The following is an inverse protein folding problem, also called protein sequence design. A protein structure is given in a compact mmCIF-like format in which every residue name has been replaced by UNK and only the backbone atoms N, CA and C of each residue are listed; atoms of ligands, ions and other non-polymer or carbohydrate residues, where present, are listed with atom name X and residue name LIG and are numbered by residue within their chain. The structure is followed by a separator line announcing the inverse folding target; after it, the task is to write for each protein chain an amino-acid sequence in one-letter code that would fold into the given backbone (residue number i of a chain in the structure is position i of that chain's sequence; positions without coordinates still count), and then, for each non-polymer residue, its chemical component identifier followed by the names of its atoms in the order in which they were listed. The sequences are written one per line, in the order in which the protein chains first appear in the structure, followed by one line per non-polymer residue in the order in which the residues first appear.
data_IF_831292541150
#
_entry.id   IF_831292541150
#
_cell.length_a   1.000
_cell.length_b   1.000
_cell.length_c   1.000
_cell.angle_alpha   90.00
_cell.angle_beta   90.00
_cell.angle_gamma   90.00
#
_symmetry.space_group_name_H-M   'P 1'
#
loop_
_entity.id
_entity.type
_entity.pdbx_description
1 polymer ?
#
# COMPACT_ATOMS: atom_id res chain seq x y z
N UNK A 1 1.31 -5.92 34.54
CA UNK A 1 1.34 -6.32 33.12
C UNK A 1 2.21 -7.05 32.48
N UNK A 2 2.04 -8.24 32.03
CA UNK A 2 3.02 -9.23 31.81
C UNK A 2 3.75 -9.01 30.65
N UNK A 3 5.15 -9.58 30.40
CA UNK A 3 5.99 -9.77 29.46
C UNK A 3 5.32 -9.83 27.65
N UNK A 4 4.30 -11.05 27.73
CA UNK A 4 3.74 -11.40 26.82
C UNK A 4 2.17 -10.41 26.57
N UNK A 5 1.96 -9.47 27.34
CA UNK A 5 1.07 -8.58 26.71
C UNK A 5 1.79 -7.12 26.43
N UNK A 6 2.75 -7.12 26.70
CA UNK A 6 3.89 -5.87 26.35
C UNK A 6 4.45 -6.01 24.72
N UNK A 7 4.51 -7.32 24.44
CA UNK A 7 5.01 -7.63 23.39
C UNK A 7 3.45 -7.34 22.29
N UNK A 8 2.79 -8.31 22.69
CA UNK A 8 0.97 -7.84 22.05
C UNK A 8 1.51 -6.28 22.09
N UNK A 9 0.93 -5.35 22.45
CA UNK A 9 0.91 -4.24 22.71
C UNK A 9 1.82 -3.12 21.28
N UNK A 10 3.32 -3.98 21.60
CA UNK A 10 4.35 -3.12 20.69
C UNK A 10 3.89 -3.63 19.52
N UNK A 11 3.50 -5.34 18.84
CA UNK A 11 3.11 -5.53 18.04
C UNK A 11 2.08 -4.54 17.46
N UNK A 12 0.88 -4.46 17.84
CA UNK A 12 0.39 -3.62 17.31
C UNK A 12 0.12 -2.01 17.71
N UNK A 13 0.67 -1.51 18.05
CA UNK A 13 1.59 -0.58 17.75
C UNK A 13 2.25 -0.32 16.38
N UNK A 14 3.39 -1.09 15.82
CA UNK A 14 3.67 -1.49 14.83
C UNK A 14 2.78 -1.38 13.35
N UNK A 15 1.94 -2.44 13.63
CA UNK A 15 0.99 -2.44 13.05
C UNK A 15 0.03 -1.04 12.40
N UNK A 16 -0.27 -0.40 14.08
CA UNK A 16 -1.60 1.00 13.23
C UNK A 16 -0.01 1.81 12.50
N UNK A 17 1.29 1.75 13.02
CA UNK A 17 2.52 2.92 12.46
C UNK A 17 2.18 2.14 10.96
N UNK A 18 2.67 1.14 10.81
CA UNK A 18 2.41 1.07 9.06
C UNK A 18 1.26 1.48 8.66
N UNK A 19 0.07 1.08 9.15
CA UNK A 19 -1.13 1.75 8.34
C UNK A 19 -1.03 3.08 8.52
N UNK A 20 -0.54 3.82 9.08
CA UNK A 20 -0.49 5.62 9.25
C UNK A 20 0.44 5.95 7.89
N UNK A 21 1.88 4.89 8.01
CA UNK A 21 2.82 5.38 6.92
C UNK A 21 2.39 4.52 5.54
N UNK A 22 1.02 3.91 5.82
CA UNK A 22 0.61 2.87 4.02
C UNK A 22 -0.32 4.60 3.52
N UNK A 23 -1.27 4.85 4.37
CA UNK A 23 -2.19 5.55 4.19
C UNK A 23 -1.25 6.73 3.64
N UNK A 24 -0.30 7.76 3.98
CA UNK A 24 0.28 8.62 3.57
C UNK A 24 1.07 8.41 2.34
N UNK A 25 1.46 7.18 1.87
CA UNK A 25 2.16 6.63 0.47
C UNK A 25 0.82 6.66 -0.78
N UNK A 26 -0.73 6.10 0.12
CA UNK A 26 -1.37 5.90 -1.00
C UNK A 26 -1.91 7.43 -1.12
N UNK A 27 -2.10 8.13 -0.17
CA UNK A 27 -2.42 9.50 -0.49
C UNK A 27 -1.37 10.69 -1.42
N UNK A 28 -0.55 10.21 -1.53
CA UNK A 28 0.83 10.62 -2.18
C UNK A 28 0.60 10.25 -3.60
N UNK A 29 0.40 8.92 -3.62
CA UNK A 29 0.12 8.36 -5.19
C UNK A 29 -1.43 9.31 -5.63
N UNK A 30 -2.41 8.91 -4.91
CA UNK A 30 -3.35 9.86 -5.66
C UNK A 30 -3.02 11.09 -6.08
N UNK A 31 -2.68 11.91 -5.38
CA UNK A 31 -2.23 13.51 -5.92
C UNK A 31 -1.68 13.55 -7.14
N UNK A 32 -0.32 12.67 -7.24
CA UNK A 32 1.05 12.43 -8.18
C UNK A 32 -0.64 11.65 -9.38
N UNK A 33 -1.14 11.30 -9.38
CA UNK A 33 -2.23 10.60 -10.65
C UNK A 33 -2.72 12.02 -11.16
N UNK A 34 -3.63 12.73 -9.96
CA UNK A 34 -4.13 13.78 -10.20
C UNK A 34 -3.33 15.09 -11.00
N UNK A 35 -2.28 14.96 -10.76
CA UNK A 35 -1.22 15.96 -11.29
C UNK A 35 -1.00 15.62 -12.36
N UNK A 36 -0.73 14.46 -12.38
CA UNK A 36 -0.46 13.33 -14.09
C UNK A 36 -1.40 13.81 -15.24
N UNK A 37 -2.87 13.71 -14.33
CA UNK A 37 -3.93 13.62 -14.89
C UNK A 37 -4.43 15.41 -15.82
N UNK A 38 -4.16 16.37 -14.60
CA UNK A 38 -3.98 17.28 -15.23
C UNK A 38 -3.67 18.39 -16.15
N UNK A 39 -1.64 17.47 -16.33
CA UNK A 39 -1.01 18.21 -17.62
C UNK A 39 -1.42 17.16 -18.55
N UNK A 40 -1.89 15.88 -18.71
CA UNK A 40 -2.30 15.29 -19.82
C UNK A 40 -3.42 16.45 -20.31
N UNK A 41 -4.69 16.70 -19.68
CA UNK A 41 -5.78 17.61 -20.10
C UNK A 41 -4.98 18.84 -20.62
N UNK A 42 -4.22 19.34 -20.15
CA UNK A 42 -3.54 20.40 -20.26
C UNK A 42 -2.81 20.14 -21.60
N UNK A 43 -2.73 19.03 -22.75
CA UNK A 43 -1.94 18.62 -23.85
C UNK A 43 -0.26 18.79 -23.10
N UNK A 44 0.07 18.35 -22.34
CA UNK A 44 1.27 18.37 -21.63
C UNK A 44 1.88 17.47 -21.13
N UNK A 45 2.19 16.43 -22.66
CA UNK A 45 2.80 15.37 -22.20
C UNK A 45 3.96 14.88 -20.68
N UNK A 46 4.90 16.09 -21.63
CA UNK A 46 6.25 16.42 -21.53
C UNK A 46 6.41 16.70 -19.69
N UNK A 47 5.32 17.24 -19.07
CA UNK A 47 5.35 17.62 -17.56
C UNK A 47 4.66 16.17 -16.66
N UNK A 48 3.67 15.68 -17.26
CA UNK A 48 3.23 14.43 -17.20
C UNK A 48 4.07 13.66 -16.93
N UNK A 49 4.76 13.28 -17.95
CA UNK A 49 5.91 12.45 -17.83
C UNK A 49 6.97 12.46 -16.46
N UNK A 50 7.51 13.79 -16.57
CA UNK A 50 8.45 13.79 -15.22
C UNK A 50 7.84 13.87 -13.80
N UNK A 51 6.37 14.36 -13.53
CA UNK A 51 5.49 13.81 -12.96
C UNK A 51 5.66 12.35 -12.32
N UNK A 52 4.90 11.68 -13.58
CA UNK A 52 4.70 9.81 -13.22
C UNK A 52 6.46 9.45 -13.08
N UNK A 53 7.27 9.86 -13.47
CA UNK A 53 8.82 9.11 -12.99
C UNK A 53 9.52 9.64 -11.84
N UNK A 54 8.28 11.15 -10.77
CA UNK A 54 9.15 10.85 -9.93
C UNK A 54 8.62 10.34 -8.53
N UNK A 55 7.68 9.43 -9.02
CA UNK A 55 7.58 8.08 -8.28
C UNK A 55 8.86 7.08 -7.82
N UNK A 56 9.58 6.78 -8.66
CA UNK A 56 10.46 6.24 -8.92
C UNK A 56 11.38 6.95 -7.42
N UNK A 57 11.70 8.03 -6.89
CA UNK A 57 12.23 8.20 -5.89
C UNK A 57 12.02 7.87 -4.48
N UNK A 58 10.70 7.10 -4.99
CA UNK A 58 10.24 6.34 -3.64
C UNK A 58 9.57 4.98 -3.81
N UNK A 59 9.72 4.62 -4.71
CA UNK A 59 9.63 3.20 -4.72
C UNK A 59 10.75 2.49 -5.00
N UNK A 60 11.04 1.30 -4.10
CA UNK A 60 11.66 0.51 -4.32
C UNK A 60 12.09 0.14 -5.70
N UNK A 61 13.64 0.36 -6.32
CA UNK A 61 14.10 0.34 -7.82
C UNK A 61 13.64 -1.44 -7.70
N UNK A 62 13.69 -2.15 -7.48
CA UNK A 62 13.41 -3.92 -7.67
C UNK A 62 12.20 -3.92 -8.06
N UNK A 63 11.07 -3.20 -7.45
CA UNK A 63 9.73 -3.16 -8.65
C UNK A 63 10.11 -2.67 -9.64
N UNK A 64 10.13 -1.44 -10.39
CA UNK A 64 10.95 -0.50 -11.28
C UNK A 64 11.32 -1.97 -12.23
N UNK A 65 12.02 -2.70 -12.26
CA UNK A 65 13.17 -3.90 -12.83
C UNK A 65 12.61 -5.20 -13.04
N UNK A 66 11.32 -5.80 -11.90
CA UNK A 66 10.66 -6.68 -12.16
C UNK A 66 9.40 -5.96 -13.30
N UNK A 67 8.80 -5.23 -13.21
CA UNK A 67 8.05 -4.50 -14.05
C UNK A 67 8.39 -4.77 -15.68
N UNK A 68 10.07 -4.08 -15.85
CA UNK A 68 10.68 -4.34 -17.28
C UNK A 68 10.95 -5.20 -18.01
N UNK A 69 11.28 -6.38 -16.75
CA UNK A 69 11.34 -7.76 -17.32
C UNK A 69 10.03 -8.52 -17.65
N UNK A 70 8.56 -8.03 -17.53
CA UNK A 70 7.32 -8.27 -17.62
C UNK A 70 6.84 -7.52 -18.68
N UNK A 71 7.40 -6.36 -19.37
CA UNK A 71 6.64 -5.61 -20.50
C UNK A 71 6.18 -6.44 -21.32
N UNK A 72 6.16 -7.49 -21.79
CA UNK A 72 5.91 -8.00 -22.91
C UNK A 72 4.30 -8.64 -22.45
N UNK A 73 3.73 -8.70 -21.41
CA UNK A 73 2.76 -8.80 -20.97
C UNK A 73 2.42 -7.90 -19.43
N UNK A 74 2.06 -6.73 -19.50
CA UNK A 74 2.08 -5.79 -18.37
C UNK A 74 1.01 -5.58 -17.69
N UNK A 75 -0.20 -6.61 -18.41
CA UNK A 75 -1.61 -6.39 -17.41
C UNK A 75 -1.64 -7.98 -16.98
N UNK A 76 -1.02 -9.33 -17.41
CA UNK A 76 -1.35 -10.35 -16.97
C UNK A 76 0.14 -9.83 -15.86
N UNK A 77 1.08 -9.06 -15.82
CA UNK A 77 2.02 -8.71 -14.82
C UNK A 77 0.98 -8.02 -13.36
N UNK A 78 0.62 -7.35 -13.78
CA UNK A 78 -0.54 -5.88 -13.15
C UNK A 78 -1.44 -7.24 -12.37
N UNK A 79 -2.24 -7.56 -13.13
CA UNK A 79 -3.32 -8.40 -12.60
C UNK A 79 -2.78 -9.58 -11.57
N UNK A 80 -1.22 -10.33 -11.49
CA UNK A 80 -0.97 -11.33 -10.44
C UNK A 80 -0.22 -10.48 -9.51
N UNK A 81 0.23 -9.47 -9.69
CA UNK A 81 -0.02 -8.28 -8.36
C UNK A 81 -0.62 -8.30 -7.31
N UNK A 82 -2.18 -7.61 -7.94
CA UNK A 82 -3.43 -8.29 -7.04
C UNK A 82 -4.05 -9.09 -6.90
N UNK A 83 -3.14 -10.09 -7.41
CA UNK A 83 -3.94 -11.39 -6.67
C UNK A 83 -3.64 -11.34 -5.42
N UNK A 84 -5.01 -11.87 -4.16
CA UNK A 84 -4.78 -11.30 -2.93
C UNK A 84 -5.02 -10.36 -2.28
N UNK A 85 -5.31 -9.01 -3.00
CA UNK A 85 -6.30 -7.83 -2.57
C UNK A 85 -7.54 -8.28 -1.52
N UNK A 86 -7.54 -7.77 -0.49
CA UNK A 86 -8.86 -7.87 0.17
C UNK A 86 -9.22 -7.07 0.64
N UNK A 87 -10.44 -6.96 0.63
CA UNK A 87 -11.45 -6.12 1.27
C UNK A 87 -10.61 -5.68 3.03
N UNK A 88 -11.89 -4.30 2.86
CA UNK A 88 -11.45 -3.68 4.37
C UNK A 88 -11.99 -4.68 5.26
N UNK A 89 -12.71 -5.31 5.31
CA UNK A 89 -13.78 -6.20 6.07
C UNK A 89 -12.72 -7.75 5.98
N UNK A 90 -12.64 -8.50 5.11
CA UNK A 90 -11.21 -9.45 5.01
C UNK A 90 -10.17 -9.15 5.85
N UNK A 91 -9.63 -7.79 5.57
CA UNK A 91 -8.23 -7.43 6.42
C UNK A 91 -8.69 -7.64 7.88
N UNK A 92 -10.16 -7.01 8.03
CA UNK A 92 -10.50 -6.85 9.69
C UNK A 92 -10.66 -8.20 10.38
N UNK A 93 -10.94 -9.14 9.06
CA UNK A 93 -10.78 -10.61 9.76
C UNK A 93 -9.44 -11.34 10.39
N UNK A 94 -8.54 -11.15 9.65
CA UNK A 94 -7.03 -11.63 9.33
C UNK A 94 -6.36 -11.33 10.54
N UNK A 95 -6.81 -9.44 10.80
CA UNK A 95 -6.68 -9.27 12.20
C UNK A 95 -7.05 -9.72 13.45
N UNK A 96 -8.10 -10.11 13.48
CA UNK A 96 -8.99 -10.34 14.72
C UNK A 96 -8.21 -11.75 14.66
N UNK A 97 -7.98 -12.22 13.99
CA UNK A 97 -7.38 -14.17 13.97
C UNK A 97 -6.28 -14.14 14.55
N UNK A 98 -5.06 -12.41 13.93
CA UNK A 98 -4.01 -12.35 14.42
C UNK A 98 -3.75 -11.83 15.94
N UNK A 99 -4.97 -11.18 16.69
CA UNK A 99 -5.09 -10.53 17.78
C UNK A 99 -6.18 -11.33 18.39
N UNK A 100 -6.40 -12.95 18.92
CA UNK A 100 -7.57 -13.32 19.38
C UNK A 100 -8.09 -12.86 20.99
N UNK A 101 -6.81 -12.64 21.83
CA UNK A 101 -6.66 -12.14 23.12
C UNK A 101 -7.83 -10.71 22.98
N UNK A 102 -7.02 -10.13 22.12
CA UNK A 102 -7.96 -8.48 22.43
C UNK A 102 -9.61 -9.04 21.75
N UNK A 103 -9.83 -9.91 20.68
CA UNK A 103 -11.01 -10.17 19.96
C UNK A 103 -11.76 -10.70 21.29
N UNK A 104 -11.43 -11.71 22.04
CA UNK A 104 -12.21 -11.53 23.49
C UNK A 104 -12.51 -10.69 23.99
N UNK A 105 -11.34 -9.62 24.15
CA UNK A 105 -12.12 -8.49 25.44
C UNK A 105 -12.90 -7.39 24.71
N UNK A 106 -12.92 -7.24 23.14
CA UNK A 106 -14.02 -6.73 22.45
C UNK A 106 -15.40 -7.08 22.19
N UNK A 107 -15.64 -8.47 22.42
CA UNK A 107 -16.98 -9.08 22.63
C UNK A 107 -17.34 -10.33 24.04
N UNK A 108 -16.70 -9.06 25.38
CA UNK A 108 -17.25 -9.45 26.61
C UNK A 108 -18.50 -8.28 26.79
#
# INVERSE_FOLDING_TARGET
MTDEIKAEINSLQQEVARGHVYSWELHRLNLLLLVVEYYLSENNPKEAHLWAQSIFQWIDSEFHDEMKKNAGDINAWFNKQMEGAVSTEQALKITRELYPELEKLRTA
#
